data_IF_594804971436
#
_entry.id   IF_594804971436
#
_cell.length_a   1.000
_cell.length_b   1.000
_cell.length_c   1.000
_cell.angle_alpha   90.00
_cell.angle_beta   90.00
_cell.angle_gamma   90.00
#
_symmetry.space_group_name_H-M   'P 1'
#
loop_
_entity.id
_entity.type
_entity.pdbx_description
1 polymer ?
#
# COMPACT_ATOMS: atom_id res chain seq x y z
N UNK A 1 5.68 43.10 -4.08
CA UNK A 1 7.25 43.44 -4.60
C UNK A 1 8.05 42.33 -4.82
N UNK A 2 8.30 41.91 -4.28
CA UNK A 2 9.43 40.82 -4.72
C UNK A 2 9.40 39.86 -5.35
N UNK A 3 8.10 39.41 -6.22
CA UNK A 3 7.94 38.50 -7.13
C UNK A 3 8.02 39.29 -8.63
N UNK A 4 7.83 40.80 -8.52
CA UNK A 4 8.13 41.56 -9.75
C UNK A 4 9.38 42.10 -10.28
N UNK A 5 10.58 42.20 -9.34
CA UNK A 5 11.76 41.97 -8.95
C UNK A 5 12.54 40.54 -9.64
N UNK A 6 11.59 39.67 -9.43
CA UNK A 6 12.53 38.46 -10.21
C UNK A 6 12.15 38.17 -11.39
N UNK A 7 11.38 38.55 -11.54
CA UNK A 7 10.31 38.34 -12.81
C UNK A 7 11.43 39.16 -14.17
N UNK A 8 11.85 40.39 -13.51
CA UNK A 8 12.53 41.54 -14.02
C UNK A 8 14.24 41.45 -14.26
N UNK A 9 14.56 40.26 -12.97
CA UNK A 9 16.33 39.51 -13.58
C UNK A 9 16.12 38.64 -14.18
N UNK A 10 14.70 37.94 -14.18
CA UNK A 10 14.86 37.17 -15.42
C UNK A 10 14.52 37.50 -16.81
N UNK A 11 13.81 38.67 -16.85
CA UNK A 11 13.78 39.12 -18.58
C UNK A 11 15.08 40.13 -18.89
N UNK A 12 15.86 40.20 -17.43
CA UNK A 12 17.31 41.09 -17.84
C UNK A 12 18.31 40.15 -18.50
N UNK A 13 18.01 39.04 -17.82
CA UNK A 13 19.20 38.14 -18.22
C UNK A 13 18.71 37.47 -19.30
N UNK A 14 17.83 37.09 -19.95
CA UNK A 14 17.61 37.12 -20.94
C UNK A 14 17.58 37.96 -22.52
N UNK A 15 17.45 39.09 -22.31
CA UNK A 15 18.21 40.08 -23.25
C UNK A 15 19.21 40.61 -23.34
N UNK A 16 19.96 40.31 -22.33
CA UNK A 16 22.13 40.34 -22.25
C UNK A 16 22.52 39.09 -22.46
N UNK A 17 21.84 38.23 -22.70
CA UNK A 17 22.32 36.83 -23.48
C UNK A 17 21.96 37.06 -25.36
N UNK A 18 20.94 37.68 -25.50
CA UNK A 18 20.33 38.12 -26.72
C UNK A 18 21.31 39.26 -27.59
N UNK A 19 21.73 40.22 -26.82
CA UNK A 19 23.09 41.00 -26.80
C UNK A 19 24.10 40.89 -26.92
N UNK A 20 24.45 40.07 -26.37
CA UNK A 20 25.71 39.48 -26.27
C UNK A 20 26.36 37.99 -27.75
N UNK A 21 25.39 38.17 -28.00
CA UNK A 21 25.85 37.02 -29.80
C UNK A 21 26.00 38.03 -30.93
N UNK A 22 26.09 39.20 -30.98
CA UNK A 22 26.02 39.65 -32.18
C UNK A 22 27.53 40.19 -32.43
N UNK A 23 28.47 39.85 -31.35
CA UNK A 23 29.94 39.73 -31.92
C UNK A 23 31.11 38.56 -31.86
N UNK A 24 30.34 37.53 -32.44
CA UNK A 24 31.46 36.37 -32.24
C UNK A 24 31.23 36.12 -33.41
N UNK A 25 32.88 36.91 -34.64
CA UNK A 25 32.94 36.62 -35.68
C UNK A 25 33.56 35.12 -35.99
N UNK A 26 32.87 33.79 -35.72
CA UNK A 26 33.43 32.90 -36.29
C UNK A 26 34.33 32.38 -37.46
N UNK A 27 36.11 32.42 -37.30
CA UNK A 27 36.45 31.92 -38.54
C UNK A 27 35.85 30.86 -38.60
N UNK A 28 35.75 30.28 -40.33
CA UNK A 28 35.28 28.75 -41.01
C UNK A 28 37.05 28.25 -40.77
N UNK A 29 37.15 27.53 -39.91
CA UNK A 29 38.15 26.55 -40.29
C UNK A 29 37.68 25.88 -41.27
N UNK A 30 37.82 25.56 -41.77
CA UNK A 30 36.81 24.30 -43.08
C UNK A 30 37.90 22.81 -42.28
N UNK A 31 37.14 22.30 -41.54
CA UNK A 31 37.54 21.16 -41.25
C UNK A 31 36.99 20.22 -40.29
N UNK A 32 35.58 20.55 -40.20
CA UNK A 32 34.24 19.15 -39.78
C UNK A 32 33.64 19.54 -39.19
N UNK A 33 32.25 19.58 -40.12
CA UNK A 33 31.45 20.08 -40.05
C UNK A 33 30.09 19.48 -40.96
N UNK A 34 30.14 17.86 -41.04
CA UNK A 34 29.38 17.06 -41.56
C UNK A 34 29.00 16.33 -40.64
N UNK A 35 29.60 15.77 -40.13
CA UNK A 35 29.26 14.38 -38.78
C UNK A 35 28.31 14.84 -37.92
N UNK A 36 29.18 15.86 -37.30
CA UNK A 36 28.15 16.54 -36.01
C UNK A 36 26.74 17.06 -36.11
N UNK A 37 26.53 17.90 -37.53
CA UNK A 37 24.87 18.17 -37.68
C UNK A 37 24.25 17.13 -38.28
N UNK A 38 24.99 15.74 -39.00
CA UNK A 38 24.27 14.81 -38.99
C UNK A 38 23.53 13.69 -37.73
N UNK A 39 24.55 13.80 -36.76
CA UNK A 39 24.26 13.05 -35.76
C UNK A 39 23.19 14.13 -35.05
N UNK A 40 23.35 15.58 -35.06
CA UNK A 40 22.10 16.00 -34.19
C UNK A 40 20.82 16.35 -34.91
N UNK A 41 21.06 15.84 -36.67
CA UNK A 41 19.51 15.88 -37.22
C UNK A 41 18.97 14.44 -36.67
N UNK A 42 19.55 12.81 -36.69
CA UNK A 42 19.27 12.47 -36.67
C UNK A 42 18.54 11.91 -35.11
N UNK A 43 19.19 12.70 -34.34
CA UNK A 43 18.61 12.67 -32.92
C UNK A 43 17.43 13.21 -33.00
N UNK A 44 17.34 14.43 -33.59
CA UNK A 44 15.88 15.02 -33.54
C UNK A 44 14.87 14.55 -34.15
N UNK A 45 15.55 13.74 -35.37
CA UNK A 45 14.27 13.18 -35.76
C UNK A 45 13.54 11.70 -34.58
N UNK A 46 14.69 11.04 -34.26
CA UNK A 46 14.49 10.04 -33.23
C UNK A 46 13.69 10.78 -32.36
N UNK A 47 13.81 11.83 -32.01
CA UNK A 47 13.04 11.96 -30.90
C UNK A 47 11.82 12.69 -30.84
N UNK A 48 11.33 13.16 -32.56
CA UNK A 48 10.16 13.35 -33.34
C UNK A 48 9.25 11.97 -33.25
N UNK A 49 10.56 10.89 -33.87
CA UNK A 49 9.52 9.76 -33.56
C UNK A 49 8.85 9.41 -32.17
N UNK A 50 10.08 9.55 -31.38
CA UNK A 50 9.53 8.80 -30.28
C UNK A 50 8.31 9.81 -29.46
N UNK A 51 8.52 10.92 -29.68
CA UNK A 51 7.28 12.05 -29.22
C UNK A 51 5.90 11.76 -30.04
N UNK A 52 6.00 11.25 -31.07
CA UNK A 52 4.59 10.66 -31.97
C UNK A 52 3.98 9.32 -31.51
N UNK A 53 5.19 8.42 -30.65
CA UNK A 53 4.71 7.56 -30.83
C UNK A 53 4.24 7.08 -29.47
N UNK A 54 5.01 8.47 -27.99
CA UNK A 54 4.01 8.14 -27.13
C UNK A 54 2.88 8.95 -27.22
N UNK A 55 2.49 9.95 -27.61
CA UNK A 55 1.44 10.70 -28.37
C UNK A 55 0.11 9.63 -28.24
N UNK A 56 0.52 9.11 -29.73
CA UNK A 56 -0.27 7.63 -29.91
C UNK A 56 -0.64 6.77 -28.31
N UNK A 57 0.65 6.49 -27.74
CA UNK A 57 0.50 5.26 -26.81
C UNK A 57 -0.90 6.20 -25.64
N UNK A 58 -0.36 7.41 -25.31
CA UNK A 58 -1.38 8.34 -24.15
C UNK A 58 -2.77 8.46 -24.64
N UNK A 59 -2.90 9.06 -25.68
CA UNK A 59 -4.08 8.82 -26.75
C UNK A 59 -4.73 7.35 -26.39
N UNK A 60 -3.95 6.62 -26.68
CA UNK A 60 -4.72 4.92 -26.50
C UNK A 60 -5.24 4.87 -25.26
N UNK A 61 -4.29 5.40 -23.87
CA UNK A 61 -4.40 4.89 -22.86
C UNK A 61 -5.55 5.53 -21.77
N UNK A 62 -5.73 7.03 -22.79
CA UNK A 62 -6.82 7.58 -21.81
C UNK A 62 -8.00 7.09 -22.91
N UNK A 63 -8.57 6.61 -24.00
CA UNK A 63 -9.60 5.95 -24.46
C UNK A 63 -9.45 4.93 -23.18
N UNK A 64 -8.82 3.92 -23.22
CA UNK A 64 -8.78 2.68 -22.46
C UNK A 64 -9.30 2.61 -20.90
N UNK A 65 -8.53 4.50 -20.13
CA UNK A 65 -9.15 4.80 -19.10
C UNK A 65 -10.71 5.03 -19.12
N UNK A 66 -11.32 5.74 -20.00
CA UNK A 66 -12.71 6.31 -20.27
C UNK A 66 -13.50 5.04 -20.53
N UNK A 67 -13.08 3.69 -21.38
CA UNK A 67 -14.10 2.40 -20.79
C UNK A 67 -14.07 1.87 -19.27
N UNK A 68 -13.20 1.69 -19.13
CA UNK A 68 -13.28 1.34 -17.64
C UNK A 68 -13.30 2.22 -16.73
N UNK A 69 -13.63 3.16 -17.03
CA UNK A 69 -14.77 4.03 -16.09
C UNK A 69 -15.93 3.61 -16.04
N UNK A 70 -16.41 3.76 -17.19
CA UNK A 70 -17.86 3.16 -17.84
C UNK A 70 -17.96 2.13 -17.27
N UNK A 71 -16.92 1.51 -17.63
CA UNK A 71 -17.53 -0.33 -17.15
C UNK A 71 -17.86 -0.33 -15.43
N UNK A 72 -16.57 0.58 -14.86
CA UNK A 72 -16.71 0.68 -13.48
C UNK A 72 -18.07 1.03 -12.77
N UNK A 73 -18.47 2.27 -13.11
CA UNK A 73 -19.56 2.74 -13.26
C UNK A 73 -21.05 2.21 -13.58
N UNK A 74 -21.36 1.40 -14.35
CA UNK A 74 -21.99 0.45 -14.77
C UNK A 74 -22.02 -0.86 -13.27
N UNK A 75 -21.34 -1.48 -13.05
CA UNK A 75 -21.22 -2.30 -12.24
C UNK A 75 -21.17 -1.87 -10.89
N UNK A 76 -20.89 -0.64 -10.46
CA UNK A 76 -21.45 0.03 -8.90
C UNK A 76 -22.94 0.53 -9.29
N UNK A 77 -23.49 0.53 -10.05
CA UNK A 77 -25.02 1.20 -10.00
C UNK A 77 -25.81 -0.25 -10.14
N UNK A 78 -25.09 -1.29 -10.88
CA UNK A 78 -25.69 -2.65 -10.64
C UNK A 78 -25.63 -3.41 -9.17
N UNK A 79 -24.39 -3.17 -8.60
CA UNK A 79 -24.20 -3.56 -7.02
C UNK A 79 -25.08 -2.71 -6.46
N UNK A 80 -25.11 -1.73 -6.30
CA UNK A 80 -26.22 -0.67 -5.62
C UNK A 80 -27.63 -1.08 -5.43
N UNK A 81 -28.10 -1.45 -6.59
CA UNK A 81 -29.49 -1.95 -7.16
C UNK A 81 -29.99 -3.47 -6.37
N UNK A 82 -28.76 -4.22 -6.28
CA UNK A 82 -28.48 -5.19 -5.27
C UNK A 82 -28.75 -5.07 -4.46
N UNK A 83 -27.97 -4.49 -3.40
CA UNK A 83 -27.89 -4.10 -2.06
C UNK A 83 -29.47 -3.53 -2.01
N UNK A 84 -30.33 -3.06 -2.50
CA UNK A 84 -31.31 -2.76 -1.89
C UNK A 84 -32.31 -3.48 -2.23
N UNK A 85 -32.29 -4.71 -2.76
CA UNK A 85 -32.86 -6.08 -2.39
C UNK A 85 -32.66 -6.80 -1.89
N UNK A 86 -31.65 -6.66 -0.85
CA UNK A 86 -30.58 -7.83 0.09
C UNK A 86 -31.18 -7.12 1.41
N UNK A 87 -31.53 -8.27 2.81
CA UNK A 87 -32.00 -8.11 4.24
C UNK A 87 -30.43 -7.41 4.79
N UNK A 88 -30.26 -6.89 5.60
CA UNK A 88 -29.30 -6.50 6.23
C UNK A 88 -28.49 -7.80 6.55
N UNK A 89 -29.16 -8.92 6.95
CA UNK A 89 -28.26 -9.95 7.33
C UNK A 89 -27.78 -10.30 6.63
N UNK A 90 -28.00 -10.21 5.38
CA UNK A 90 -27.30 -10.95 3.93
C UNK A 90 -26.15 -9.65 3.81
N UNK A 91 -26.56 -8.58 3.98
CA UNK A 91 -25.35 -7.38 3.54
C UNK A 91 -24.14 -7.44 4.42
N UNK A 92 -24.56 -8.08 5.54
CA UNK A 92 -23.36 -8.75 6.85
C UNK A 92 -22.60 -10.04 6.18
N UNK A 93 -23.18 -10.70 6.01
CA UNK A 93 -22.49 -12.10 5.63
C UNK A 93 -21.97 -11.76 4.14
N UNK A 94 -21.85 -10.69 3.24
CA UNK A 94 -21.08 -10.59 2.17
C UNK A 94 -20.10 -9.32 3.09
N UNK A 95 -20.17 -8.81 4.33
CA UNK A 95 -19.18 -7.91 4.63
C UNK A 95 -17.89 -8.71 5.45
N UNK A 96 -18.59 -9.86 6.34
CA UNK A 96 -17.81 -10.70 6.59
C UNK A 96 -16.88 -11.43 6.11
N UNK A 97 -16.85 -11.18 4.32
CA UNK A 97 -16.20 -11.73 3.09
C UNK A 97 -15.49 -11.11 2.84
N UNK A 98 -15.46 -9.68 3.44
CA UNK A 98 -14.68 -8.50 2.41
C UNK A 98 -13.71 -8.40 2.98
N UNK A 99 -13.60 -8.81 5.22
CA UNK A 99 -12.79 -8.67 5.57
C UNK A 99 -12.63 -10.12 6.44
N UNK A 100 -11.10 -10.05 6.83
CA UNK A 100 -10.19 -11.11 7.23
C UNK A 100 -9.21 -10.89 8.16
N UNK A 101 -9.02 -11.65 8.94
CA UNK A 101 -7.98 -11.71 10.44
C UNK A 101 -7.26 -12.28 10.12
N UNK A 102 -6.01 -12.25 10.69
CA UNK A 102 -4.88 -13.50 10.38
C UNK A 102 -4.07 -12.96 11.54
N UNK A 103 -3.22 -14.14 12.90
CA UNK A 103 -2.20 -13.83 13.86
C UNK A 103 -1.45 -14.71 13.59
N UNK A 104 -0.16 -13.91 12.96
CA UNK A 104 1.36 -14.87 12.87
C UNK A 104 2.23 -14.29 14.11
N UNK A 105 3.50 -15.03 14.05
CA UNK A 105 4.22 -14.71 14.54
C UNK A 105 5.81 -15.22 13.00
N UNK A 106 5.90 -13.76 13.37
CA UNK A 106 7.38 -13.31 12.47
C UNK A 106 8.34 -13.36 12.86
N UNK A 107 9.33 -14.28 12.42
CA UNK A 107 10.85 -13.98 13.49
C UNK A 107 11.80 -13.98 12.15
N UNK A 108 13.23 -13.72 12.08
CA UNK A 108 14.42 -13.67 11.12
C UNK A 108 14.62 -15.69 11.08
N UNK A 109 14.58 -15.91 9.63
CA UNK A 109 15.51 -16.93 9.25
C UNK A 109 17.23 -17.30 9.34
N UNK A 110 17.48 -18.33 8.88
CA UNK A 110 18.94 -18.30 8.64
C UNK A 110 19.68 -17.63 7.85
N UNK A 111 18.83 -17.38 7.07
CA UNK A 111 19.53 -16.11 5.54
C UNK A 111 18.95 -14.96 5.99
N UNK A 112 18.25 -14.39 6.83
CA UNK A 112 18.34 -13.03 7.35
C UNK A 112 16.80 -13.05 6.20
N UNK A 113 16.15 -13.65 5.80
CA UNK A 113 14.83 -13.36 5.78
C UNK A 113 14.06 -13.31 6.69
N UNK A 114 12.41 -12.61 6.89
CA UNK A 114 11.44 -13.09 7.41
C UNK A 114 10.83 -14.39 7.37
N UNK A 115 10.13 -15.08 8.14
CA UNK A 115 9.25 -16.47 8.08
C UNK A 115 8.36 -15.99 9.58
N UNK A 116 6.98 -16.44 8.44
CA UNK A 116 5.68 -16.22 9.23
C UNK A 116 5.46 -17.51 9.53
N UNK A 117 5.00 -17.53 10.92
CA UNK A 117 4.39 -18.85 11.60
C UNK A 117 2.94 -18.77 12.09
N UNK A 118 1.58 -19.30 11.39
CA UNK A 118 0.58 -19.59 11.63
C UNK A 118 0.36 -20.41 13.33
N UNK A 119 -0.36 -19.66 13.53
CA UNK A 119 -1.03 -20.35 14.71
C UNK A 119 -1.80 -21.42 14.61
N UNK A 120 -1.55 -22.69 15.28
CA UNK A 120 -2.51 -23.80 14.62
C UNK A 120 -4.00 -23.81 15.42
N UNK A 121 -4.89 -24.13 15.02
CA UNK A 121 -6.05 -24.16 15.83
C UNK A 121 -6.22 -24.76 17.16
N UNK A 122 -5.30 -25.25 17.78
CA UNK A 122 -4.99 -25.54 19.34
C UNK A 122 -4.21 -24.13 20.00
N UNK A 123 -3.51 -23.46 18.92
CA UNK A 123 -2.93 -22.48 19.89
C UNK A 123 -1.72 -22.32 20.19
N UNK A 124 -1.22 -23.69 20.13
CA UNK A 124 -0.27 -23.47 20.41
C UNK A 124 1.58 -24.04 19.33
N UNK A 125 2.39 -22.92 19.42
CA UNK A 125 3.44 -22.86 18.81
C UNK A 125 5.21 -22.84 19.44
N UNK A 126 5.98 -23.29 18.45
CA UNK A 126 7.33 -23.41 19.14
C UNK A 126 8.05 -22.80 18.26
N UNK A 127 9.13 -21.98 18.78
CA UNK A 127 10.01 -21.15 18.04
C UNK A 127 11.21 -21.12 18.53
N UNK A 128 12.45 -21.23 17.59
CA UNK A 128 13.61 -21.03 18.48
C UNK A 128 14.48 -20.03 18.32
N UNK A 129 13.37 -18.61 18.02
CA UNK A 129 14.18 -17.60 18.14
C UNK A 129 14.06 -16.68 19.48
N UNK A 130 14.67 -16.05 19.82
CA UNK A 130 14.36 -15.25 21.25
C UNK A 130 13.40 -13.88 20.49
N UNK A 131 14.20 -13.41 19.23
CA UNK A 131 13.58 -11.91 18.69
C UNK A 131 12.26 -12.13 18.00
N UNK A 132 11.10 -11.65 17.86
CA UNK A 132 9.87 -12.34 16.80
C UNK A 132 8.88 -10.98 17.41
N UNK A 133 8.11 -10.98 16.44
CA UNK A 133 6.76 -10.25 16.31
C UNK A 133 5.75 -11.01 16.51
N UNK A 134 4.87 -10.58 17.32
CA UNK A 134 3.27 -11.30 17.02
C UNK A 134 2.24 -10.31 16.40
N UNK A 135 1.91 -10.66 15.37
CA UNK A 135 1.25 -9.81 14.08
C UNK A 135 0.11 -10.07 14.00
N UNK A 136 -1.15 -9.40 14.50
CA UNK A 136 -2.32 -9.71 14.48
C UNK A 136 -2.87 -8.31 13.21
N UNK A 137 -3.38 -8.67 12.11
CA UNK A 137 -3.69 -8.41 10.64
C UNK A 137 -5.08 -8.10 10.81
N UNK A 138 -5.91 -7.14 9.82
CA UNK A 138 -6.97 -6.51 9.41
C UNK A 138 -6.60 -6.48 7.92
N UNK A 139 -7.11 -7.73 7.23
CA UNK A 139 -7.50 -7.49 5.89
C UNK A 139 -8.80 -7.22 5.11
N UNK A 140 -8.40 -6.76 4.09
CA UNK A 140 -10.06 -5.69 3.74
C UNK A 140 -9.67 -6.13 1.85
N UNK A 141 -10.85 -6.56 1.03
CA UNK A 141 -10.94 -6.42 -0.17
C UNK A 141 -10.52 -4.87 -0.29
N UNK A 142 -9.68 -4.95 -1.92
CA UNK A 142 -9.20 -3.81 -2.33
C UNK A 142 -10.49 -2.72 -2.64
N UNK A 143 -11.52 -3.35 -2.85
CA UNK A 143 -12.60 -2.65 -3.70
C UNK A 143 -14.09 -2.99 -3.04
N UNK A 144 -14.64 -2.38 -1.40
CA UNK A 144 -15.51 -2.92 -0.93
C UNK A 144 -16.84 -2.58 -1.67
N UNK A 145 -17.95 -3.50 -1.59
CA UNK A 145 -19.41 -3.24 -1.91
C UNK A 145 -19.79 -1.90 -1.37
N UNK A 146 -19.41 -1.34 -0.26
CA UNK A 146 -19.89 -0.56 0.50
C UNK A 146 -19.13 0.79 -0.04
N UNK A 147 -17.79 1.36 -1.17
CA UNK A 147 -17.89 2.09 -1.65
C UNK A 147 -18.77 2.79 -2.53
N UNK A 148 -18.92 3.88 -1.98
CA UNK A 148 -20.43 4.54 -2.61
C UNK A 148 -21.66 4.47 -1.28
N UNK A 149 -22.06 3.68 -1.12
CA UNK A 149 -22.97 3.06 0.00
C UNK A 149 -22.63 3.25 1.88
N UNK A 150 -21.48 4.01 2.00
CA UNK A 150 -21.05 3.79 3.15
C UNK A 150 -22.22 4.84 3.86
N UNK A 151 -22.78 5.54 3.90
CA UNK A 151 -23.82 6.71 4.46
C UNK A 151 -25.00 5.63 4.65
N UNK A 152 -25.18 5.01 4.12
CA UNK A 152 -26.97 4.00 4.35
C UNK A 152 -26.09 2.48 5.17
N UNK A 153 -25.05 2.40 4.71
CA UNK A 153 -24.59 0.50 4.92
C UNK A 153 -23.59 0.45 5.78
N UNK A 154 -23.35 1.89 6.34
CA UNK A 154 -21.79 2.06 7.11
C UNK A 154 -21.83 1.46 8.83
N UNK A 155 -23.13 1.64 9.27
CA UNK A 155 -23.60 0.87 10.53
C UNK A 155 -23.10 -0.46 10.19
N UNK A 156 -23.84 -1.07 9.52
CA UNK A 156 -23.31 -2.44 9.24
C UNK A 156 -21.69 -3.16 9.52
N UNK A 157 -20.86 -2.22 9.20
CA UNK A 157 -19.88 -2.47 9.03
C UNK A 157 -18.94 -2.78 10.64
N UNK A 158 -19.44 -1.73 11.32
CA UNK A 158 -19.03 -1.92 12.93
C UNK A 158 -19.43 -2.49 13.24
N UNK A 159 -20.76 -3.70 12.59
CA UNK A 159 -20.96 -4.79 13.33
C UNK A 159 -20.09 -5.85 12.92
N UNK A 160 -19.26 -6.19 12.20
CA UNK A 160 -18.02 -6.68 11.22
C UNK A 160 -16.66 -7.07 11.76
N UNK A 161 -15.97 -5.56 12.28
CA UNK A 161 -15.39 -4.98 12.26
C UNK A 161 -14.63 -5.76 13.54
N UNK A 162 -13.52 -5.89 14.29
CA UNK A 162 -12.69 -6.12 15.45
C UNK A 162 -12.18 -4.85 15.81
N UNK A 163 -12.72 -3.88 16.03
CA UNK A 163 -12.38 -2.38 16.47
C UNK A 163 -12.35 -2.19 18.09
N UNK A 164 -11.33 -1.71 18.32
CA UNK A 164 -9.71 -1.57 18.24
C UNK A 164 -9.13 -2.86 18.22
N UNK A 165 -8.17 -2.92 17.20
CA UNK A 165 -7.31 -3.83 17.30
C UNK A 165 -6.40 -4.52 17.92
N UNK A 166 -5.67 -3.42 18.45
CA UNK A 166 -4.99 -4.05 20.46
C UNK A 166 -5.78 -4.54 21.31
N UNK A 167 -6.92 -4.07 21.41
CA UNK A 167 -8.08 -4.76 22.63
C UNK A 167 -7.84 -6.66 22.61
N UNK A 168 -7.74 -6.85 21.43
CA UNK A 168 -8.08 -8.18 20.75
C UNK A 168 -7.38 -9.16 20.88
N UNK A 169 -5.97 -8.58 22.11
CA UNK A 169 -4.95 -9.49 22.41
C UNK A 169 -4.42 -8.88 23.49
N UNK A 170 -4.30 -9.94 24.24
CA UNK A 170 -3.70 -9.22 25.84
C UNK A 170 -2.77 -10.86 25.95
N UNK A 171 -1.47 -9.81 26.15
CA UNK A 171 0.21 -10.61 26.64
C UNK A 171 -0.12 -11.06 28.55
N UNK A 172 -0.24 -12.72 28.71
CA UNK A 172 -0.89 -12.92 30.55
C UNK A 172 0.76 -12.53 31.04
N UNK A 173 1.55 -12.87 30.68
CA UNK A 173 2.84 -13.48 31.68
C UNK A 173 4.62 -13.31 30.62
N UNK A 174 4.19 -12.12 30.28
CA UNK A 174 5.71 -11.34 29.80
C UNK A 174 5.29 -9.88 29.18
N UNK A 175 6.45 -8.59 29.58
CA UNK A 175 5.90 -7.79 29.92
C UNK A 175 6.78 -7.16 29.32
N UNK A 176 8.17 -7.71 28.70
CA UNK A 176 9.17 -7.18 27.83
C UNK A 176 8.67 -6.81 26.37
N UNK A 177 7.60 -5.94 25.99
CA UNK A 177 7.35 -6.41 24.33
C UNK A 177 7.24 -4.88 24.06
N UNK A 178 7.23 -4.29 23.05
CA UNK A 178 7.01 -2.87 22.25
C UNK A 178 5.68 -3.29 21.51
N UNK A 179 4.39 -2.57 21.45
CA UNK A 179 3.63 -2.51 20.61
C UNK A 179 3.57 -1.23 19.38
N UNK A 180 3.37 -1.52 18.49
CA UNK A 180 3.23 -0.49 17.55
C UNK A 180 2.09 -0.93 16.63
N UNK A 181 1.48 -0.07 15.75
CA UNK A 181 0.36 -0.20 13.98
C UNK A 181 1.64 -0.10 13.27
N UNK A 182 0.60 -0.76 11.88
CA UNK A 182 1.18 -0.69 11.02
C UNK A 182 0.12 -0.22 9.96
N UNK A 183 -0.03 0.21 8.73
CA UNK A 183 -1.60 1.40 8.27
C UNK A 183 -1.30 1.29 6.86
N UNK A 184 -1.95 0.37 6.19
CA UNK A 184 -1.94 0.25 4.69
C UNK A 184 -3.19 0.46 3.88
N UNK A 185 -3.08 0.05 2.69
CA UNK A 185 -4.79 0.48 1.60
C UNK A 185 -5.40 -0.53 2.21
N UNK A 186 -4.84 -1.40 2.33
CA UNK A 186 -5.79 -3.07 1.95
C UNK A 186 -5.33 -4.12 3.35
N UNK A 187 -4.61 -3.81 4.37
CA UNK A 187 -4.20 -4.38 5.28
C UNK A 187 -3.58 -3.24 6.53
N UNK A 188 -4.58 -3.62 7.76
CA UNK A 188 -3.94 -2.56 8.88
C UNK A 188 -3.59 -3.84 9.93
N UNK A 189 -2.31 -3.44 10.47
CA UNK A 189 -1.73 -4.16 11.49
C UNK A 189 -1.52 -3.89 13.46
N UNK A 190 -1.81 -4.35 14.13
CA UNK A 190 -0.97 -4.48 14.97
C UNK A 190 -0.05 -5.35 15.38
N UNK A 191 1.34 -5.17 16.03
CA UNK A 191 2.47 -5.99 16.20
C UNK A 191 3.08 -5.06 17.31
N UNK A 192 2.90 -6.63 18.12
CA UNK A 192 4.18 -6.89 19.63
C UNK A 192 5.66 -7.43 19.39
N UNK A 193 6.69 -6.84 19.41
CA UNK A 193 7.66 -7.09 19.29
C UNK A 193 8.33 -7.15 20.44
N UNK A 194 8.96 -8.67 19.99
CA UNK A 194 9.29 -9.33 21.48
C UNK A 194 10.69 -9.24 21.11
N UNK A 195 11.88 -8.81 22.21
CA UNK A 195 13.46 -8.91 22.02
C UNK A 195 13.92 -9.41 22.95
N UNK A 196 14.57 -10.62 22.79
CA UNK A 196 15.57 -11.19 23.93
C UNK A 196 15.07 -12.06 24.64
N UNK A 197 13.75 -12.74 24.38
CA UNK A 197 12.89 -13.85 25.21
C UNK A 197 14.06 -14.60 25.36
N UNK A 198 14.36 -14.83 27.14
CA UNK A 198 14.79 -16.15 27.70
C UNK A 198 13.98 -17.73 26.95
N UNK A 199 15.73 -18.13 26.54
CA UNK A 199 15.14 -19.43 25.78
C UNK A 199 14.65 -20.49 27.01
N UNK A 200 13.19 -21.16 26.75
CA UNK A 200 12.39 -22.01 27.56
C UNK A 200 11.07 -21.43 28.58
N UNK A 201 11.31 -20.21 27.69
CA UNK A 201 10.28 -19.25 28.17
C UNK A 201 9.01 -19.33 27.45
N UNK A 202 7.32 -19.86 28.22
CA UNK A 202 6.44 -19.90 27.99
C UNK A 202 5.41 -18.32 27.65
N UNK A 203 4.73 -18.20 26.66
CA UNK A 203 4.25 -16.67 26.72
C UNK A 203 3.15 -16.97 26.57
N UNK A 204 2.11 -16.61 27.36
CA UNK A 204 0.52 -17.16 27.32
C UNK A 204 -0.15 -15.52 26.72
N UNK A 205 -0.67 -15.97 25.55
CA UNK A 205 -1.44 -14.52 24.90
C UNK A 205 -3.11 -15.09 25.09
N UNK A 206 -3.40 -14.09 25.82
CA UNK A 206 -5.08 -14.47 25.28
C UNK A 206 -6.08 -13.48 24.23
N UNK A 207 -6.95 -13.85 23.71
CA UNK A 207 -7.48 -13.57 22.22
C UNK A 207 -8.63 -13.45 22.82
N UNK A 208 -9.87 -12.46 22.33
CA UNK A 208 -10.73 -11.90 22.51
C UNK A 208 -11.98 -13.34 21.99
N UNK A 209 -13.01 -13.23 21.71
CA UNK A 209 -14.22 -14.24 21.57
C UNK A 209 -14.43 -14.49 19.88
N UNK A 210 -14.49 -12.84 20.18
CA UNK A 210 -14.91 -12.50 18.59
C UNK A 210 -13.77 -12.33 17.28
N UNK A 211 -12.27 -12.57 18.11
CA UNK A 211 -11.21 -13.01 17.29
C UNK A 211 -10.54 -14.35 17.47
N UNK A 212 -11.18 -15.02 18.21
CA UNK A 212 -11.14 -16.53 18.21
C UNK A 212 -11.94 -17.19 17.09
N UNK A 213 -13.35 -16.27 17.50
CA UNK A 213 -13.95 -16.62 16.03
C UNK A 213 -13.60 -16.86 15.07
N UNK A 214 -13.45 -15.14 14.17
CA UNK A 214 -12.64 -15.31 12.97
C UNK A 214 -11.47 -15.69 12.53
N UNK A 215 -10.58 -16.17 13.43
CA UNK A 215 -9.30 -16.71 13.58
C UNK A 215 -9.72 -18.42 13.45
N UNK A 216 -11.06 -18.95 14.05
CA UNK A 216 -11.51 -20.44 14.03
C UNK A 216 -10.59 -21.04 14.45
N UNK A 217 -10.00 -20.30 15.65
CA UNK A 217 -9.04 -20.94 17.01
C UNK A 217 -10.12 -22.02 18.18
N UNK A 218 -9.80 -23.21 18.55
CA UNK A 218 -10.57 -23.89 19.45
C UNK A 218 -10.41 -23.25 21.00
N UNK A 219 -9.37 -22.53 21.04
CA UNK A 219 -9.65 -21.67 22.58
C UNK A 219 -9.48 -20.46 22.50
N UNK A 220 -9.29 -19.39 23.48
CA UNK A 220 -8.83 -18.36 23.79
C UNK A 220 -7.44 -17.82 24.32
N UNK A 221 -6.92 -18.82 24.52
CA UNK A 221 -5.26 -18.78 25.13
C UNK A 221 -4.77 -19.62 24.46
N UNK A 222 -3.88 -18.51 23.63
CA UNK A 222 -2.48 -19.42 22.63
C UNK A 222 -1.03 -19.00 23.80
N UNK A 223 -0.26 -19.89 23.09
CA UNK A 223 1.19 -20.43 23.68
C UNK A 223 2.04 -20.15 22.70
N UNK A 224 3.01 -19.35 23.10
CA UNK A 224 4.51 -19.41 22.39
C UNK A 224 5.28 -19.53 23.12
N UNK A 225 6.07 -21.23 22.57
CA UNK A 225 7.15 -21.48 23.85
C UNK A 225 8.51 -21.46 22.62
N UNK A 226 9.54 -20.32 23.47
CA UNK A 226 10.78 -20.28 23.07
C UNK A 226 11.83 -21.42 23.19
N UNK A 227 12.52 -21.77 22.41
CA UNK A 227 13.27 -23.11 22.47
C UNK A 227 14.92 -22.55 21.92
#
# INVERSE_FOLDING_TARGET
MKKYILYLTIVLSGLLILAGLSKFKVDIAESTSGDTVNDAEEKIKQLEYEIAKLREELASKELDIGYLKEERDYYRKFIDEMLEKLTEKEIIDILEREWWYTLKVKHQGEKGEYVDVEFPKDGKITINKTDFDLVLSEHTVPFSILEGNYKKYGYLLDQVLLRPLPEQIKIKNFDNYEMTGASGTVVDSTIYIFKGVPEGTEIEIEISEELRRKLGMDGKILLIKVE
#
